data_IF_546436263617
#
_entry.id   IF_546436263617
#
_cell.length_a   1.000
_cell.length_b   1.000
_cell.length_c   1.000
_cell.angle_alpha   90.00
_cell.angle_beta   90.00
_cell.angle_gamma   90.00
#
_symmetry.space_group_name_H-M   'P 1'
#
loop_
_entity.id
_entity.type
_entity.pdbx_description
1 polymer ?
#
# COMPACT_ATOMS: atom_id res chain seq x y z
N UNK A 1 -20.43 27.88 18.68
CA UNK A 1 -20.45 26.90 18.47
C UNK A 1 -21.25 26.40 17.34
N UNK A 2 -20.39 26.44 15.82
CA UNK A 2 -21.51 25.89 15.07
C UNK A 2 -22.06 24.80 15.02
N UNK A 3 -23.55 24.62 14.63
CA UNK A 3 -24.34 23.42 14.39
C UNK A 3 -23.73 22.31 13.39
N UNK A 4 -23.33 20.99 13.92
CA UNK A 4 -22.79 20.24 13.22
C UNK A 4 -23.91 20.27 11.94
N UNK A 5 -22.96 20.14 10.50
CA UNK A 5 -24.27 19.79 9.55
C UNK A 5 -24.61 18.35 9.79
N UNK A 6 -24.26 17.26 10.83
CA UNK A 6 -24.50 16.12 10.66
C UNK A 6 -25.64 16.34 12.02
N UNK A 7 -26.87 16.31 12.16
CA UNK A 7 -28.03 16.54 13.20
C UNK A 7 -28.52 14.93 13.31
N UNK A 8 -29.15 14.61 14.49
CA UNK A 8 -29.49 13.56 14.22
C UNK A 8 -30.42 12.72 13.36
N UNK A 9 -31.15 13.53 13.01
CA UNK A 9 -32.45 13.53 12.15
C UNK A 9 -32.32 13.90 11.02
N UNK A 10 -31.27 14.01 9.86
CA UNK A 10 -30.28 14.17 8.82
C UNK A 10 -29.64 12.80 8.91
N UNK A 11 -29.30 12.50 9.91
CA UNK A 11 -27.99 11.43 9.88
C UNK A 11 -29.05 9.64 9.50
N UNK A 12 -30.29 9.78 10.50
CA UNK A 12 -31.74 8.84 10.59
C UNK A 12 -32.08 8.97 8.98
N UNK A 13 -32.93 9.84 8.70
CA UNK A 13 -33.11 10.12 7.26
C UNK A 13 -32.13 9.38 6.09
N UNK A 14 -31.14 9.31 6.15
CA UNK A 14 -30.12 9.38 5.63
C UNK A 14 -29.68 7.54 5.36
N UNK A 15 -29.87 7.32 6.69
CA UNK A 15 -30.14 5.84 6.72
C UNK A 15 -30.80 4.89 6.79
N UNK A 16 -32.32 5.40 7.16
CA UNK A 16 -33.33 4.39 6.28
C UNK A 16 -33.55 4.75 5.43
N UNK A 17 -32.89 5.51 4.43
CA UNK A 17 -33.36 5.60 2.88
C UNK A 17 -32.06 4.58 2.28
N UNK A 18 -31.03 4.66 3.04
CA UNK A 18 -29.87 3.83 2.25
C UNK A 18 -29.85 2.26 2.53
N UNK A 19 -29.46 1.38 2.61
CA UNK A 19 -28.82 -0.28 2.29
C UNK A 19 -27.70 -0.10 3.05
N UNK A 20 -26.52 0.84 2.12
CA UNK A 20 -24.73 0.78 2.68
C UNK A 20 -24.71 1.79 3.48
N UNK A 21 -23.76 1.75 4.26
CA UNK A 21 -23.24 3.56 4.76
C UNK A 21 -22.46 4.30 3.68
N UNK A 22 -21.94 4.00 2.35
CA UNK A 22 -22.16 4.87 1.47
C UNK A 22 -23.12 5.42 0.73
N UNK A 23 -24.01 4.48 0.93
CA UNK A 23 -25.16 5.66 -0.36
C UNK A 23 -25.18 6.71 1.10
N UNK A 24 -25.52 6.01 2.32
CA UNK A 24 -26.11 7.20 2.94
C UNK A 24 -24.67 8.20 3.33
N UNK A 25 -23.86 7.95 3.02
CA UNK A 25 -22.74 9.06 2.77
C UNK A 25 -22.84 9.86 1.61
N UNK A 26 -23.20 9.66 0.42
CA UNK A 26 -23.58 9.94 -0.62
C UNK A 26 -24.61 10.84 -1.15
N UNK A 27 -25.98 10.44 0.15
CA UNK A 27 -26.70 11.21 0.56
C UNK A 27 -26.25 12.67 1.41
N UNK A 28 -25.93 12.66 2.05
CA UNK A 28 -25.01 13.44 3.11
C UNK A 28 -24.33 14.12 2.13
N UNK A 29 -24.04 14.26 1.31
CA UNK A 29 -23.30 14.87 0.12
C UNK A 29 -21.36 14.66 0.60
N UNK A 30 -21.34 13.67 1.11
CA UNK A 30 -20.39 13.15 1.37
C UNK A 30 -19.61 12.36 0.50
N UNK A 31 -18.53 11.94 0.14
CA UNK A 31 -17.74 10.85 -0.32
C UNK A 31 -17.54 10.06 0.14
N UNK A 32 -18.14 9.04 -0.14
CA UNK A 32 -18.02 7.35 0.90
C UNK A 32 -16.46 6.65 1.26
N UNK A 33 -15.73 7.63 0.49
CA UNK A 33 -14.17 7.31 0.69
C UNK A 33 -13.33 7.98 1.30
N UNK A 34 -14.07 9.29 1.88
CA UNK A 34 -13.37 10.39 2.48
C UNK A 34 -13.04 10.07 3.66
N UNK A 35 -12.11 9.90 4.56
CA UNK A 35 -11.92 9.97 6.03
C UNK A 35 -13.65 10.48 7.19
N UNK A 36 -13.95 11.67 6.17
CA UNK A 36 -15.14 11.68 7.35
C UNK A 36 -16.29 10.70 7.52
N UNK A 37 -15.79 9.20 6.20
CA UNK A 37 -17.00 8.07 7.00
C UNK A 37 -16.96 7.45 7.96
N UNK A 38 -15.90 7.16 8.61
CA UNK A 38 -15.88 7.10 10.31
C UNK A 38 -16.53 7.75 10.91
N UNK A 39 -15.82 9.05 10.78
CA UNK A 39 -16.81 10.32 11.35
C UNK A 39 -18.12 10.05 11.72
N UNK A 40 -18.44 10.11 10.54
CA UNK A 40 -20.55 9.97 10.38
C UNK A 40 -21.09 8.81 10.97
N UNK A 41 -20.07 7.63 10.81
CA UNK A 41 -20.32 6.31 11.37
C UNK A 41 -20.30 6.44 12.92
N UNK A 42 -19.30 6.94 13.56
CA UNK A 42 -18.98 7.03 14.85
C UNK A 42 -20.56 7.61 15.25
N UNK A 43 -20.73 9.02 14.91
CA UNK A 43 -21.88 9.95 15.03
C UNK A 43 -23.06 9.26 15.03
N UNK A 44 -23.48 8.30 13.68
CA UNK A 44 -24.35 8.05 14.14
C UNK A 44 -24.89 6.68 14.69
N UNK A 45 -24.01 6.16 15.40
CA UNK A 45 -23.67 5.00 16.72
C UNK A 45 -23.78 5.76 17.78
N UNK A 46 -23.29 6.92 18.16
CA UNK A 46 -23.52 8.20 19.20
C UNK A 46 -25.07 8.61 19.03
N UNK A 47 -25.64 8.87 18.19
CA UNK A 47 -27.14 9.54 18.42
C UNK A 47 -28.21 8.11 18.17
N UNK A 48 -27.53 6.83 18.25
CA UNK A 48 -28.74 6.10 18.50
C UNK A 48 -29.33 5.95 16.70
N UNK A 49 -29.05 6.17 15.75
CA UNK A 49 -29.81 6.07 14.13
C UNK A 49 -29.20 4.75 14.03
N UNK A 50 -30.35 3.87 13.54
CA UNK A 50 -30.37 2.55 13.31
C UNK A 50 -29.75 2.51 12.33
N UNK A 51 -28.70 1.46 12.17
CA UNK A 51 -27.64 1.35 11.28
C UNK A 51 -27.14 -0.10 11.32
N UNK A 52 -28.43 -1.47 11.67
CA UNK A 52 -28.11 -2.67 11.68
C UNK A 52 -28.51 -3.42 10.19
N UNK A 53 -29.43 -2.53 9.35
CA UNK A 53 -30.16 -2.82 8.27
C UNK A 53 -28.92 -2.75 7.11
N UNK A 54 -27.89 -1.83 7.32
CA UNK A 54 -26.82 -1.47 6.46
C UNK A 54 -26.06 -2.78 6.06
N UNK A 55 -25.99 -3.25 4.76
CA UNK A 55 -25.54 -4.05 4.88
C UNK A 55 -23.64 -4.10 4.23
N UNK A 56 -23.01 -4.76 4.68
CA UNK A 56 -22.11 -4.44 4.45
C UNK A 56 -21.21 -4.51 2.83
N UNK A 57 -20.62 -3.29 2.50
CA UNK A 57 -20.35 -2.93 0.99
C UNK A 57 -19.42 -3.93 0.52
N UNK A 58 -19.90 -4.37 -0.52
CA UNK A 58 -19.18 -5.22 -1.01
C UNK A 58 -17.79 -4.46 -1.16
N UNK A 59 -16.68 -6.13 -0.97
CA UNK A 59 -15.53 -5.41 -0.83
C UNK A 59 -14.40 -5.04 -2.17
N UNK A 60 -13.81 -4.14 -2.37
CA UNK A 60 -13.83 -3.48 -3.60
C UNK A 60 -13.31 -4.58 -4.59
N UNK A 61 -12.81 -5.76 -4.62
CA UNK A 61 -12.55 -6.33 -5.40
C UNK A 61 -13.62 -7.82 -5.79
N UNK A 62 -14.71 -7.71 -6.52
CA UNK A 62 -15.79 -8.67 -6.63
C UNK A 62 -15.49 -9.41 -7.31
N UNK A 63 -16.29 -10.46 -8.06
CA UNK A 63 -15.99 -11.57 -9.10
C UNK A 63 -15.85 -10.81 -10.08
N UNK A 64 -17.29 -9.71 -10.32
CA UNK A 64 -17.71 -8.88 -11.44
C UNK A 64 -16.27 -8.20 -11.86
N UNK A 65 -15.91 -7.63 -10.89
CA UNK A 65 -14.62 -6.90 -11.22
C UNK A 65 -13.21 -7.40 -11.97
N UNK A 66 -13.25 -8.94 -11.54
CA UNK A 66 -11.46 -9.55 -11.27
C UNK A 66 -11.88 -10.67 -12.64
N UNK A 67 -13.34 -11.04 -12.49
CA UNK A 67 -13.60 -12.03 -13.71
C UNK A 67 -12.67 -11.78 -15.17
N UNK A 68 -13.56 -9.98 -15.85
CA UNK A 68 -12.88 -9.85 -17.33
C UNK A 68 -11.90 -9.77 -17.15
N UNK A 69 -11.23 -8.95 -16.06
CA UNK A 69 -9.88 -8.89 -16.15
C UNK A 69 -8.60 -9.98 -16.14
N UNK A 70 -9.45 -10.86 -15.34
CA UNK A 70 -8.46 -11.96 -15.43
C UNK A 70 -8.33 -13.19 -16.44
N UNK A 71 -9.20 -12.40 -17.41
CA UNK A 71 -9.45 -13.18 -18.74
C UNK A 71 -8.90 -12.95 -19.56
N UNK A 72 -8.91 -11.66 -19.66
CA UNK A 72 -8.07 -10.71 -20.71
C UNK A 72 -5.97 -11.15 -20.25
N UNK A 73 -5.96 -11.28 -18.91
CA UNK A 73 -4.54 -11.38 -19.04
C UNK A 73 -3.57 -12.51 -18.65
N UNK A 74 -2.34 -12.31 -18.41
CA UNK A 74 -1.66 -13.40 -19.08
C UNK A 74 -0.93 -13.98 -17.61
N UNK A 75 -0.93 -13.23 -16.52
CA UNK A 75 -0.43 -13.17 -15.29
C UNK A 75 -0.83 -11.89 -14.21
N UNK A 76 -1.25 -12.33 -12.68
CA UNK A 76 -1.42 -11.55 -11.57
C UNK A 76 -0.93 -10.79 -12.01
N UNK A 77 0.27 -10.48 -12.43
CA UNK A 77 1.08 -9.11 -12.37
C UNK A 77 0.35 -8.41 -13.23
N UNK A 78 -0.28 -8.47 -14.68
CA UNK A 78 -1.21 -7.94 -15.61
C UNK A 78 -2.51 -7.65 -14.93
N UNK A 79 -3.15 -8.35 -14.22
CA UNK A 79 -3.98 -8.22 -13.31
C UNK A 79 -3.84 -7.37 -12.62
N UNK A 80 -3.06 -6.81 -12.01
CA UNK A 80 -3.32 -5.52 -11.04
C UNK A 80 -2.57 -4.92 -11.68
N UNK A 81 -1.59 -4.57 -12.80
CA UNK A 81 -1.54 -3.40 -14.26
C UNK A 81 -2.86 -3.21 -14.85
N UNK A 82 -3.74 -3.49 -15.42
CA UNK A 82 -5.42 -3.43 -15.94
C UNK A 82 -6.24 -3.09 -14.45
N UNK A 83 -6.19 -3.20 -13.50
CA UNK A 83 -6.30 -2.36 -12.18
C UNK A 83 -6.05 -1.28 -12.04
N UNK A 84 -5.45 -0.90 -12.53
CA UNK A 84 -4.12 0.61 -12.00
C UNK A 84 -3.75 0.56 -10.63
N UNK A 85 -3.42 -0.80 -10.06
CA UNK A 85 -2.48 -1.25 -9.21
C UNK A 85 -1.06 -1.00 -9.42
N UNK A 86 0.01 -0.61 -8.47
CA UNK A 86 1.63 -0.82 -8.57
C UNK A 86 1.34 -2.16 -8.05
N UNK A 87 2.51 -3.33 -8.23
CA UNK A 87 2.74 -4.26 -7.33
C UNK A 87 3.88 -4.41 -6.35
N UNK A 88 3.47 -3.00 -5.54
CA UNK A 88 4.07 -2.72 -4.36
C UNK A 88 3.01 -3.73 -3.45
N UNK A 89 3.72 -3.76 -1.99
CA UNK A 89 2.96 -4.41 -0.82
C UNK A 89 2.18 -5.24 -0.79
N UNK A 90 1.00 -5.66 -0.11
CA UNK A 90 0.61 -6.95 -0.46
C UNK A 90 -0.78 -6.76 -1.01
N UNK A 91 -0.76 -5.95 -2.35
CA UNK A 91 -1.74 -6.07 -3.28
C UNK A 91 -2.10 -7.63 -4.10
N UNK A 92 -0.66 -8.00 -4.51
CA UNK A 92 -0.69 -9.17 -5.37
C UNK A 92 -1.25 -10.52 -3.93
N UNK A 93 -0.49 -10.37 -3.50
CA UNK A 93 -1.47 -11.40 -2.15
C UNK A 93 -2.78 -11.30 -1.71
N UNK A 94 -3.11 -9.94 -1.79
CA UNK A 94 -4.67 -9.94 -1.61
C UNK A 94 -5.56 -10.27 -3.23
N UNK A 95 -5.36 -10.11 -3.85
CA UNK A 95 -5.47 -10.10 -5.38
C UNK A 95 -5.45 -11.30 -5.69
N UNK A 96 -4.65 -12.27 -5.22
CA UNK A 96 -4.27 -13.89 -5.66
C UNK A 96 -5.68 -14.32 -4.95
N UNK A 97 -5.41 -13.64 -3.78
CA UNK A 97 -6.28 -14.72 -2.49
C UNK A 97 -7.75 -14.63 -2.89
N UNK A 98 -8.25 -13.53 -3.54
CA UNK A 98 -9.65 -13.33 -3.59
C UNK A 98 -9.76 -14.10 -5.25
N UNK A 99 -8.90 -13.86 -6.04
CA UNK A 99 -9.02 -15.02 -7.28
C UNK A 99 -9.28 -16.39 -6.99
N UNK A 100 -8.84 -16.90 -5.93
CA UNK A 100 -8.76 -17.98 -5.84
C UNK A 100 -10.24 -18.28 -4.54
N UNK A 101 -10.19 -17.62 -4.14
CA UNK A 101 -12.06 -17.17 -3.29
C UNK A 101 -12.98 -17.83 -4.09
N UNK A 102 -12.77 -16.61 -5.33
CA UNK A 102 -13.83 -16.81 -5.76
C UNK A 102 -13.51 -17.52 -7.32
N UNK A 103 -12.90 -19.26 -7.37
CA UNK A 103 -12.50 -19.79 -8.14
C UNK A 103 -13.05 -19.69 -9.48
N UNK A 104 -12.02 -18.17 -9.75
CA UNK A 104 -11.83 -17.58 -11.29
C UNK A 104 -10.32 -18.31 -11.83
N UNK A 105 -10.93 -18.98 -12.85
CA UNK A 105 -9.67 -19.72 -13.62
C UNK A 105 -8.81 -19.06 -14.08
N UNK A 106 -7.29 -19.26 -13.45
CA UNK A 106 -6.28 -18.76 -14.00
C UNK A 106 -5.00 -19.84 -14.79
N UNK A 107 -5.78 -21.15 -15.22
CA UNK A 107 -4.92 -22.06 -16.26
C UNK A 107 -4.22 -21.51 -16.80
N UNK A 108 -4.89 -20.37 -17.61
CA UNK A 108 -4.53 -19.68 -18.83
C UNK A 108 -3.37 -18.98 -18.29
N UNK A 109 -2.68 -18.57 -17.04
CA UNK A 109 -1.26 -17.99 -16.98
C UNK A 109 -0.41 -18.80 -17.23
N UNK A 110 0.86 -17.43 -17.82
CA UNK A 110 2.20 -18.48 -18.12
C UNK A 110 2.72 -18.83 -16.77
N UNK A 111 2.92 -20.40 -17.01
CA UNK A 111 4.10 -20.43 -16.25
C UNK A 111 5.19 -19.69 -15.95
N UNK A 112 5.67 -19.49 -14.56
CA UNK A 112 6.94 -18.59 -14.67
C UNK A 112 8.10 -19.79 -15.12
N UNK A 113 9.14 -19.47 -16.16
CA UNK A 113 9.67 -20.56 -16.73
C UNK A 113 10.87 -20.66 -15.82
N UNK A 114 10.45 -21.78 -15.56
CA UNK A 114 11.74 -23.02 -14.75
C UNK A 114 12.85 -23.50 -15.36
N UNK A 115 13.11 -22.55 -16.23
CA UNK A 115 14.20 -23.37 -17.04
C UNK A 115 15.30 -22.27 -16.17
N UNK A 116 16.26 -23.35 -15.32
CA UNK A 116 17.74 -23.68 -15.42
C UNK A 116 18.87 -22.55 -15.09
N UNK A 117 17.79 -20.72 -14.51
CA UNK A 117 18.54 -19.73 -14.41
C UNK A 117 18.89 -19.96 -13.32
N UNK A 118 20.17 -20.60 -12.86
CA UNK A 118 21.17 -19.96 -11.23
C UNK A 118 21.01 -18.59 -11.70
N UNK A 119 19.90 -17.79 -10.37
CA UNK A 119 19.66 -16.43 -10.63
C UNK A 119 21.35 -15.77 -10.65
N UNK A 120 21.97 -15.24 -11.69
CA UNK A 120 23.27 -14.45 -12.07
C UNK A 120 22.58 -13.32 -11.06
N UNK A 121 23.28 -13.37 -10.00
CA UNK A 121 23.50 -12.26 -8.97
C UNK A 121 23.67 -10.95 -9.57
N UNK A 122 22.62 -9.91 -9.44
CA UNK A 122 22.55 -8.62 -10.35
C UNK A 122 23.55 -7.51 -9.35
N UNK A 123 24.75 -7.21 -10.31
CA UNK A 123 25.76 -6.79 -9.76
C UNK A 123 24.86 -5.46 -8.88
N UNK A 124 25.44 -4.92 -7.48
CA UNK A 124 25.29 -3.77 -6.75
C UNK A 124 24.34 -2.32 -7.86
N UNK A 125 25.37 -2.40 -8.68
CA UNK A 125 25.19 -1.35 -9.53
C UNK A 125 24.26 -1.14 -10.65
N UNK A 126 23.80 -2.20 -10.65
CA UNK A 126 22.26 -2.45 -11.75
C UNK A 126 21.07 -2.30 -10.74
N UNK A 127 20.93 -3.02 -9.33
CA UNK A 127 20.46 -2.88 -8.70
C UNK A 127 20.33 -1.35 -7.58
N UNK A 128 20.64 -0.64 -7.65
CA UNK A 128 21.36 0.93 -6.76
C UNK A 128 21.02 1.56 -7.84
N UNK A 129 19.83 1.80 -8.83
CA UNK A 129 19.22 3.17 -9.27
C UNK A 129 18.09 3.57 -9.33
N UNK A 130 17.78 4.46 -9.71
CA UNK A 130 16.56 5.32 -9.80
C UNK A 130 15.40 4.46 -11.20
N UNK A 131 14.50 3.54 -10.57
CA UNK A 131 13.79 2.42 -11.15
C UNK A 131 12.83 3.80 -12.12
N UNK A 132 12.61 3.98 -13.00
CA UNK A 132 11.93 5.40 -13.92
C UNK A 132 11.14 4.44 -15.07
N UNK A 133 10.52 3.18 -14.99
CA UNK A 133 10.43 2.23 -16.11
C UNK A 133 9.20 2.39 -15.12
N UNK A 134 7.56 1.91 -16.28
CA UNK A 134 6.35 2.41 -16.38
C UNK A 134 5.78 1.74 -15.38
N UNK A 135 6.33 0.42 -14.54
CA UNK A 135 5.89 -0.15 -13.97
C UNK A 135 6.98 -0.84 -13.08
N UNK A 136 7.15 -0.12 -12.23
CA UNK A 136 8.57 -0.74 -11.28
C UNK A 136 8.34 -1.65 -10.08
N UNK A 137 9.78 -2.39 -10.36
CA UNK A 137 9.25 -3.75 -9.11
C UNK A 137 10.39 -2.97 -7.82
N UNK A 138 9.36 -3.18 -6.99
CA UNK A 138 10.10 -3.10 -5.28
C UNK A 138 11.10 -4.30 -5.00
N UNK A 139 12.67 -4.05 -4.86
CA UNK A 139 13.20 -4.46 -4.76
C UNK A 139 12.96 -4.91 -3.33
N UNK A 140 13.63 -6.26 -2.79
CA UNK A 140 13.37 -6.14 -1.42
C UNK A 140 14.21 -5.82 -0.41
N UNK A 141 13.95 -5.62 0.66
CA UNK A 141 15.52 -4.99 1.79
C UNK A 141 16.59 -5.64 1.73
N UNK A 142 16.49 -7.14 1.80
CA UNK A 142 17.45 -8.25 2.04
C UNK A 142 18.57 -7.77 0.73
N UNK A 143 18.10 -7.70 -0.48
CA UNK A 143 18.83 -7.91 -1.65
C UNK A 143 19.49 -5.86 -1.96
N UNK A 144 18.53 -5.20 -1.34
CA UNK A 144 19.14 -3.93 -0.82
C UNK A 144 20.70 -3.66 -0.18
N UNK A 145 20.00 -3.80 1.45
CA UNK A 145 21.08 -4.53 2.15
C UNK A 145 22.47 -4.71 1.69
N UNK A 146 22.69 -6.40 1.05
CA UNK A 146 23.44 -6.92 0.24
C UNK A 146 24.24 -6.15 -0.83
N UNK A 147 23.32 -5.24 -1.62
CA UNK A 147 23.71 -4.27 -2.46
C UNK A 147 24.62 -2.81 -1.96
N UNK A 148 23.84 -3.00 -1.04
CA UNK A 148 24.77 -1.87 0.20
C UNK A 148 26.45 -2.22 0.63
N UNK A 149 26.56 -3.39 1.03
CA UNK A 149 27.37 -3.71 1.80
C UNK A 149 28.32 -4.22 1.21
N UNK A 150 27.77 -4.85 -0.32
CA UNK A 150 29.15 -4.52 -1.44
C UNK A 150 29.71 -3.65 -1.90
N UNK A 151 28.93 -2.14 -1.91
CA UNK A 151 29.76 -0.62 -2.12
C UNK A 151 30.90 -0.70 -0.75
N UNK A 152 30.63 -1.41 0.03
CA UNK A 152 31.34 -1.11 1.79
C UNK A 152 30.49 -0.30 2.49
N UNK A 153 29.16 0.18 2.26
CA UNK A 153 28.18 0.43 3.51
C UNK A 153 28.48 -0.10 4.48
N UNK A 154 28.78 0.43 5.69
CA UNK A 154 28.90 -0.24 7.15
C UNK A 154 27.38 -0.07 7.79
N UNK A 155 27.44 -1.72 7.89
CA UNK A 155 26.04 -2.21 8.24
C UNK A 155 25.87 -1.37 9.95
N UNK A 156 26.01 -0.08 9.93
CA UNK A 156 25.16 0.48 11.29
C UNK A 156 24.53 1.88 11.01
N UNK A 157 23.56 2.22 12.17
CA UNK A 157 22.46 3.36 11.49
C UNK A 157 23.43 4.56 11.36
N UNK A 158 22.82 5.17 10.29
CA UNK A 158 23.15 6.33 9.83
C UNK A 158 22.59 7.34 10.49
N UNK A 159 22.02 7.48 11.55
CA UNK A 159 21.74 8.39 12.44
C UNK A 159 22.45 8.43 14.01
N UNK A 160 21.92 7.10 14.28
CA UNK A 160 22.67 7.57 15.88
C UNK A 160 24.04 6.11 16.02
N UNK A 161 24.43 5.88 14.90
CA UNK A 161 25.87 4.88 14.87
C UNK A 161 25.59 3.27 15.39
N UNK A 162 24.25 3.62 15.91
CA UNK A 162 24.08 1.85 16.30
C UNK A 162 24.41 0.76 15.54
N UNK A 163 25.37 -0.33 16.11
CA UNK A 163 25.61 -2.03 15.24
C UNK A 163 24.02 -2.63 15.29
N UNK A 164 24.25 -3.76 14.14
CA UNK A 164 23.27 -4.53 14.22
C UNK A 164 23.35 -5.25 15.81
N UNK A 165 23.28 -4.74 16.80
CA UNK A 165 23.33 -5.35 18.02
C UNK A 165 22.36 -4.83 18.97
N UNK A 166 21.80 -5.03 19.85
CA UNK A 166 21.04 -4.68 20.74
C UNK A 166 21.10 -5.67 22.22
N UNK A 167 22.18 -5.11 22.83
CA UNK A 167 21.92 -6.12 24.15
C UNK A 167 22.57 -7.60 23.66
N UNK A 168 23.33 -7.89 22.87
CA UNK A 168 24.13 -8.92 22.72
C UNK A 168 22.79 -10.21 21.72
N UNK A 169 22.06 -9.02 21.20
CA UNK A 169 20.77 -9.76 20.01
C UNK A 169 20.65 -8.98 18.60
N UNK A 170 20.84 -9.75 17.96
CA UNK A 170 20.83 -9.11 16.62
C UNK A 170 19.78 -7.92 16.76
N UNK A 171 19.81 -6.70 16.04
CA UNK A 171 18.92 -5.86 15.89
C UNK A 171 19.17 -5.47 14.21
N UNK A 172 18.14 -5.84 13.49
CA UNK A 172 17.74 -5.86 11.51
C UNK A 172 17.66 -4.01 12.07
N UNK A 173 18.81 -3.68 10.87
CA UNK A 173 19.18 -2.01 10.58
C UNK A 173 17.50 -2.96 9.47
N UNK A 174 16.66 -1.10 9.34
CA UNK A 174 15.96 -1.14 7.98
C UNK A 174 17.06 -0.27 6.98
N UNK A 175 16.38 -0.93 6.03
CA UNK A 175 16.23 -0.01 4.81
C UNK A 175 15.32 1.25 4.76
N UNK A 176 15.92 2.68 4.72
CA UNK A 176 15.26 3.84 4.40
C UNK A 176 15.61 4.54 3.14
N UNK A 177 14.74 5.19 2.57
CA UNK A 177 14.69 6.35 1.74
C UNK A 177 14.64 7.29 1.99
N UNK A 178 15.54 8.28 1.30
CA UNK A 178 15.66 9.48 2.27
C UNK A 178 14.47 10.40 1.63
N UNK A 179 14.56 10.35 0.56
CA UNK A 179 13.01 11.50 -0.38
C UNK A 179 12.16 10.15 -0.29
N UNK A 180 11.51 9.13 0.92
CA UNK A 180 10.55 8.43 0.38
C UNK A 180 10.35 7.51 -0.53
N UNK A 181 10.50 7.33 -2.07
CA UNK A 181 10.48 6.91 -3.20
C UNK A 181 11.39 5.51 -2.94
N UNK A 182 10.10 4.63 -3.09
CA UNK A 182 10.72 3.44 -3.02
C UNK A 182 11.79 2.78 -3.95
N UNK A 183 11.46 3.85 -5.53
CA UNK A 183 11.40 3.13 -6.74
C UNK A 183 13.06 4.01 -6.67
N UNK A 184 13.62 4.58 -6.24
CA UNK A 184 14.60 5.33 -5.77
C UNK A 184 15.97 4.75 -5.25
N UNK A 185 16.79 4.01 -5.69
CA UNK A 185 17.20 2.66 -4.93
C UNK A 185 18.63 3.82 -5.32
N UNK A 186 19.07 4.71 -5.55
CA UNK A 186 20.44 5.44 -6.17
C UNK A 186 21.01 5.44 -4.66
N UNK A 187 22.46 5.19 -4.24
CA UNK A 187 23.43 4.61 -3.11
C UNK A 187 23.07 6.14 -1.99
N UNK A 188 23.20 7.56 -3.23
CA UNK A 188 22.76 8.54 -1.86
C UNK A 188 21.58 8.65 -1.36
N UNK A 189 20.75 8.05 -1.62
CA UNK A 189 19.15 7.69 -1.68
C UNK A 189 18.73 7.48 -0.41
N UNK A 190 20.31 6.22 -0.10
CA UNK A 190 19.91 4.77 0.64
C UNK A 190 20.20 4.72 2.14
N UNK A 191 19.69 4.46 3.02
CA UNK A 191 20.49 4.57 4.46
C UNK A 191 19.96 3.78 5.25
N UNK A 192 20.76 3.04 6.44
CA UNK A 192 20.03 1.86 7.21
C UNK A 192 20.31 3.06 8.01
N UNK A 193 18.75 2.22 8.78
CA UNK A 193 18.76 3.28 10.19
C UNK A 193 18.67 1.50 11.07
N UNK A 194 18.31 2.52 12.54
CA UNK A 194 17.87 1.73 13.45
C UNK A 194 16.43 1.50 13.57
N UNK A 195 16.07 0.76 14.07
CA UNK A 195 14.27 0.60 14.41
C UNK A 195 13.60 2.07 14.98
N UNK A 196 14.85 2.54 15.76
CA UNK A 196 14.35 3.70 16.86
C UNK A 196 14.26 4.89 16.00
N UNK A 197 15.42 5.07 15.52
CA UNK A 197 15.70 6.14 14.25
C UNK A 197 14.53 5.86 13.31
N UNK A 198 14.67 5.23 12.62
CA UNK A 198 13.03 4.72 11.64
C UNK A 198 12.44 5.31 11.96
N UNK A 199 11.71 5.00 13.15
CA UNK A 199 10.34 5.62 13.53
C UNK A 199 9.89 6.76 13.49
N UNK A 200 11.20 7.38 13.73
CA UNK A 200 11.12 9.10 13.67
C UNK A 200 11.17 9.69 12.67
N UNK A 201 11.26 9.18 11.49
CA UNK A 201 11.36 9.83 10.16
C UNK A 201 9.74 10.29 9.78
N UNK A 202 9.96 11.25 8.84
CA UNK A 202 8.65 11.68 8.17
C UNK A 202 8.20 10.69 7.43
N UNK A 203 8.86 9.44 6.61
CA UNK A 203 8.49 8.46 5.82
C UNK A 203 8.44 7.16 6.06
N UNK A 204 8.46 6.71 7.45
CA UNK A 204 8.37 6.14 7.99
C UNK A 204 7.23 4.94 8.10
N UNK A 205 7.20 4.30 7.98
CA UNK A 205 5.78 3.20 7.06
C UNK A 205 4.77 4.01 6.48
N UNK A 206 5.13 4.67 5.43
CA UNK A 206 4.59 5.88 4.39
C UNK A 206 4.02 6.82 5.44
N UNK A 207 4.33 7.39 6.72
CA UNK A 207 3.69 8.35 6.66
C UNK A 207 4.20 9.18 6.08
N UNK A 208 3.01 10.24 5.66
CA UNK A 208 3.20 11.52 4.23
C UNK A 208 2.85 11.27 3.35
N UNK A 209 2.28 10.00 3.16
CA UNK A 209 2.12 9.75 1.34
C UNK A 209 0.70 10.55 1.33
N UNK A 210 -0.11 10.80 1.79
CA UNK A 210 -1.51 11.59 1.41
C UNK A 210 -1.13 13.14 1.43
N UNK A 211 0.16 13.61 2.07
CA UNK A 211 0.65 15.26 1.68
C UNK A 211 1.71 15.60 0.37
N UNK A 212 1.97 14.54 -0.02
CA UNK A 212 2.60 14.51 -1.77
C UNK A 212 1.77 14.43 -2.78
N UNK A 213 0.74 13.92 -2.47
CA UNK A 213 -0.26 13.60 -3.60
C UNK A 213 -0.98 15.38 -4.38
N UNK A 214 -0.51 16.22 -3.48
CA UNK A 214 -1.09 17.30 -3.70
C UNK A 214 0.00 18.49 -4.21
N UNK A 215 0.73 18.31 -4.30
CA UNK A 215 2.17 19.35 -5.05
C UNK A 215 2.31 18.55 -5.87
N UNK A 216 1.65 18.09 -7.41
CA UNK A 216 2.56 17.34 -8.52
C UNK A 216 1.63 17.72 -9.68
N UNK A 217 1.26 19.34 -9.54
CA UNK A 217 0.33 19.97 -10.59
C UNK A 217 0.69 21.47 -10.40
N UNK A 218 1.44 21.76 -11.05
CA UNK A 218 1.86 22.81 -11.32
C UNK A 218 3.81 23.37 -11.52
N UNK A 219 3.76 23.33 -12.99
CA UNK A 219 5.01 23.66 -13.56
C UNK A 219 4.58 23.63 -14.99
#
# INVERSE_FOLDING_TARGET
MGRSPYTRERLAEAAASSRTLSEALTKLGVDPRSPTRRYVRDRMRKMGTATEHFEREGTRWTREVLAPVVALSTSVYDVLRSLGLEAVGGHHSNISRRIKAYGIDTSHFAPPSRAGKTKRRLPPEKLLVDDCSPHPRRISSSRLKTAMAALGVAERCALCGTEPLWRGRPLPLEVDHINGRWSDNRPGNLRLLCPNCHSATDTYRGRGKGRRAGHGGGR
#
